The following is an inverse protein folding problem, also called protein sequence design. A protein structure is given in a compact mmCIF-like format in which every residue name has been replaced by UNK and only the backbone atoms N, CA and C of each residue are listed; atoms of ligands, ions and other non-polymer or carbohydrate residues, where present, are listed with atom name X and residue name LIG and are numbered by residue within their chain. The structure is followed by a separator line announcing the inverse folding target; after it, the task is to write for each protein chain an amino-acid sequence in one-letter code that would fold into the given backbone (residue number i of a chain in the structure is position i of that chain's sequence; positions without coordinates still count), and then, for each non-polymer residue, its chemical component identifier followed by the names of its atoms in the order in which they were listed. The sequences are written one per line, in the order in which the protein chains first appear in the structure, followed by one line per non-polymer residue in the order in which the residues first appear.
data_IF_929227830162
#
_entry.id   IF_929227830162
#
_cell.length_a   1.000
_cell.length_b   1.000
_cell.length_c   1.000
_cell.angle_alpha   90.00
_cell.angle_beta   90.00
_cell.angle_gamma   90.00
#
_symmetry.space_group_name_H-M   'P 1'
#
loop_
_entity.id
_entity.type
_entity.pdbx_description
1 polymer ?
#
# COMPACT_ATOMS: atom_id res chain seq x y z
N UNK A 1 -24.64 6.56 -1.07
CA UNK A 1 -23.36 5.15 -0.61
C UNK A 1 -22.20 6.05 -1.43
N UNK A 2 -21.93 6.91 0.04
CA UNK A 2 -20.67 7.83 -1.13
C UNK A 2 -19.79 6.99 -0.85
N UNK A 3 -18.89 6.75 -2.77
CA UNK A 3 -18.32 6.16 -2.81
C UNK A 3 -16.49 6.95 -2.65
N UNK A 4 -15.94 7.31 -1.55
CA UNK A 4 -14.92 7.72 -0.81
C UNK A 4 -14.27 6.30 -1.48
N UNK A 5 -13.43 6.69 -2.74
CA UNK A 5 -12.21 6.27 -2.52
C UNK A 5 -11.13 6.48 -1.55
N UNK A 6 -10.93 5.44 -1.26
CA UNK A 6 -9.75 5.93 0.34
C UNK A 6 -8.33 6.31 -0.39
N UNK A 7 -7.70 7.15 0.11
CA UNK A 7 -6.47 7.55 -0.58
C UNK A 7 -4.99 6.47 -0.07
N UNK A 8 -5.51 5.74 0.91
CA UNK A 8 -4.50 5.00 1.04
C UNK A 8 -4.42 3.17 1.18
N UNK A 9 -3.78 2.60 0.02
CA UNK A 9 -4.30 1.07 -0.05
C UNK A 9 -3.09 0.76 1.09
N UNK A 10 -3.67 -0.51 1.46
CA UNK A 10 -2.92 -1.59 2.86
C UNK A 10 -1.93 -2.07 1.98
N UNK A 11 -1.19 -2.39 2.69
CA UNK A 11 0.57 -3.34 2.48
C UNK A 11 -0.56 -4.92 1.61
N UNK A 12 -0.75 -4.99 2.55
CA UNK A 12 -1.97 -6.76 2.14
C UNK A 12 -2.43 -6.67 1.06
N UNK A 13 -3.19 -5.84 0.17
CA UNK A 13 -4.06 -5.29 -0.71
C UNK A 13 -2.89 -4.86 -1.86
N UNK A 14 -2.08 -4.15 -1.67
CA UNK A 14 -1.05 -4.15 -2.33
C UNK A 14 0.11 -5.25 -3.05
N UNK A 15 -0.13 -6.01 -1.95
CA UNK A 15 1.02 -7.42 -2.25
C UNK A 15 0.11 -8.12 -3.37
N UNK A 16 -1.47 -8.76 -2.72
CA UNK A 16 -2.41 -9.64 -3.61
C UNK A 16 -2.43 -9.11 -5.19
N UNK A 17 -2.18 -7.20 -5.56
CA UNK A 17 -2.39 -7.22 -6.46
C UNK A 17 -1.06 -6.99 -7.07
N UNK A 18 0.25 -7.18 -6.34
CA UNK A 18 1.19 -7.41 -7.07
C UNK A 18 1.82 -9.09 -7.45
N UNK A 19 0.75 -9.36 -6.89
CA UNK A 19 1.08 -11.36 -6.89
C UNK A 19 2.49 -11.39 -5.87
N UNK A 20 2.87 -10.71 -4.71
CA UNK A 20 3.92 -11.38 -3.78
C UNK A 20 3.18 -11.17 -2.92
N UNK A 21 4.17 -11.57 -1.76
CA UNK A 21 4.00 -11.43 -0.31
C UNK A 21 4.24 -9.82 0.65
N UNK A 22 3.73 -9.69 1.63
CA UNK A 22 3.65 -8.52 2.21
C UNK A 22 4.95 -8.13 2.49
N UNK A 23 6.45 -9.10 2.81
CA UNK A 23 7.48 -8.45 3.20
C UNK A 23 7.88 -7.75 1.84
N UNK A 24 7.89 -8.59 0.88
CA UNK A 24 8.68 -8.25 -0.23
C UNK A 24 7.98 -6.69 -1.03
N UNK A 25 6.87 -6.39 -0.56
CA UNK A 25 6.06 -5.35 -0.85
C UNK A 25 6.81 -4.44 0.14
N UNK A 26 7.41 -4.37 1.63
CA UNK A 26 7.44 -3.77 2.57
C UNK A 26 9.07 -3.11 2.04
N UNK A 27 9.75 -4.46 1.63
CA UNK A 27 10.84 -3.80 1.09
C UNK A 27 11.25 -2.84 0.25
N UNK A 28 10.29 -3.50 -1.19
CA UNK A 28 10.38 -2.44 -2.22
C UNK A 28 10.19 -1.03 -1.99
N UNK A 29 9.31 -0.58 -0.65
CA UNK A 29 8.71 0.96 -0.46
C UNK A 29 10.29 1.17 0.30
N UNK A 30 10.58 0.02 1.31
CA UNK A 30 12.15 0.77 2.69
C UNK A 30 12.70 1.01 1.66
N UNK A 31 13.02 0.37 0.35
CA UNK A 31 14.32 0.57 -0.49
C UNK A 31 13.85 1.58 -1.96
N UNK A 32 13.15 2.58 -1.71
CA UNK A 32 12.57 3.76 -2.28
C UNK A 32 12.85 3.14 -3.52
N UNK A 33 12.21 1.65 -3.73
CA UNK A 33 11.91 1.33 -5.30
C UNK A 33 11.25 1.51 -6.17
N UNK A 34 9.63 1.73 -5.49
CA UNK A 34 8.52 1.97 -6.14
C UNK A 34 8.16 3.02 -6.26
N UNK A 35 7.40 4.12 -6.97
CA UNK A 35 7.13 5.98 -6.70
C UNK A 35 5.61 5.77 -5.65
N UNK A 36 4.96 4.90 -5.49
CA UNK A 36 3.51 5.11 -5.05
C UNK A 36 3.39 4.78 -3.69
N UNK A 37 4.52 3.99 -2.71
CA UNK A 37 4.74 3.73 -1.32
C UNK A 37 6.00 4.93 -0.85
N UNK A 38 5.88 5.08 0.31
CA UNK A 38 6.42 5.65 1.39
C UNK A 38 6.47 4.77 2.02
N UNK A 39 7.65 4.91 3.47
CA UNK A 39 7.45 4.06 4.22
C UNK A 39 8.28 5.05 5.89
N UNK A 40 8.23 5.10 6.88
CA UNK A 40 8.63 6.17 8.34
C UNK A 40 9.03 4.80 9.01
N UNK A 41 9.73 5.59 9.82
CA UNK A 41 9.89 4.87 11.41
C UNK A 41 10.03 5.73 12.07
N UNK A 42 9.04 5.57 13.51
CA UNK A 42 9.53 6.90 14.65
C UNK A 42 10.31 6.25 15.14
N UNK A 43 11.37 7.50 16.06
CA UNK A 43 12.58 6.99 16.71
C UNK A 43 11.91 6.39 18.12
N UNK A 44 12.74 5.27 17.86
CA UNK A 44 12.46 4.45 19.50
C UNK A 44 11.36 3.01 19.19
N UNK A 45 10.94 3.39 17.81
CA UNK A 45 9.93 2.14 17.23
C UNK A 45 10.48 0.99 16.76
N UNK A 46 10.23 -0.37 16.70
CA UNK A 46 10.90 -1.10 15.94
C UNK A 46 9.83 -1.77 14.75
N UNK A 47 9.00 -1.20 14.42
CA UNK A 47 7.79 -1.29 13.32
C UNK A 47 8.22 -0.07 12.45
N UNK A 48 7.58 -0.12 10.99
CA UNK A 48 7.72 0.66 9.98
C UNK A 48 6.01 1.02 9.97
N UNK A 49 5.67 2.13 9.75
CA UNK A 49 4.38 2.70 8.92
C UNK A 49 4.69 3.01 7.84
N UNK A 50 3.39 2.23 7.11
CA UNK A 50 3.66 2.52 5.73
C UNK A 50 2.42 3.41 4.77
N UNK A 51 2.78 4.30 3.60
CA UNK A 51 1.57 5.20 3.24
C UNK A 51 1.86 4.52 1.66
N UNK A 52 0.32 3.63 0.84
CA UNK A 52 0.53 3.58 -0.21
C UNK A 52 -0.26 4.40 -1.35
N UNK A 53 -0.31 5.53 -1.94
CA UNK A 53 -0.89 6.29 -2.74
C UNK A 53 -1.52 6.07 -3.65
N UNK A 54 -2.97 5.65 -3.31
CA UNK A 54 -4.25 5.01 -4.18
C UNK A 54 -4.50 5.56 -5.59
N UNK A 55 -3.92 6.47 -5.52
CA UNK A 55 -3.87 7.30 -7.39
C UNK A 55 -2.66 6.57 -8.08
N UNK A 56 -1.67 7.10 -7.63
CA UNK A 56 0.07 6.61 -8.17
C UNK A 56 -0.25 4.78 -7.99
N UNK A 57 -0.58 4.11 -7.41
CA UNK A 57 -0.38 2.73 -7.47
C UNK A 57 -1.83 2.66 -8.38
N UNK A 58 -3.12 3.00 -8.31
CA UNK A 58 -3.66 2.65 -9.50
C UNK A 58 -3.25 2.87 -10.81
N UNK A 59 -2.69 4.32 -11.36
CA UNK A 59 -1.84 4.76 -12.29
C UNK A 59 -0.86 3.65 -12.62
N UNK A 60 0.16 2.64 -11.68
CA UNK A 60 0.77 1.68 -12.46
C UNK A 60 0.21 0.09 -12.69
N UNK A 61 -0.60 0.17 -11.93
CA UNK A 61 -1.06 -1.17 -11.27
C UNK A 61 -2.01 -1.36 -12.27
N UNK A 62 -3.03 -0.27 -12.45
CA UNK A 62 -4.39 -0.54 -13.04
C UNK A 62 -5.57 -1.25 -11.83
N UNK A 63 -5.05 -0.82 -10.90
CA UNK A 63 -5.87 -1.56 -9.61
C UNK A 63 -6.32 -0.39 -8.83
N UNK A 64 -7.69 0.00 -9.19
CA UNK A 64 -8.25 0.60 -7.92
C UNK A 64 -9.03 0.23 -6.78
N UNK A 65 -8.16 0.97 -5.76
CA UNK A 65 -8.60 0.45 -3.99
C UNK A 65 -10.03 1.21 -3.80
N UNK A 66 -11.05 0.56 -3.32
CA UNK A 66 -12.46 1.41 -3.12
C UNK A 66 -12.58 1.16 -2.11
N UNK A 67 -11.59 0.72 -0.66
CA UNK A 67 -11.88 0.70 0.33
C UNK A 67 -12.92 -0.99 0.96
N UNK A 68 -13.33 -1.08 -0.02
CA UNK A 68 -14.03 -2.62 0.24
C UNK A 68 -12.51 -3.91 0.86
N UNK A 69 -12.60 -4.07 1.99
CA UNK A 69 -11.82 -5.06 2.78
C UNK A 69 -12.71 -6.03 2.79
N UNK A 70 -12.65 -7.16 1.83
CA UNK A 70 -13.30 -8.24 2.31
C UNK A 70 -12.27 -8.65 3.57
N UNK A 71 -13.45 -8.46 4.24
CA UNK A 71 -13.78 -9.45 5.72
C UNK A 71 -14.93 -10.20 5.37
N UNK A 72 -14.49 -11.56 4.84
CA UNK A 72 -15.81 -13.23 5.09
C UNK A 72 -15.15 -13.94 5.63
#
# INVERSE_FOLDING_TARGET
MNNETMGNVPVNVAAKVLKMDSQTVRLLIQQNLVPWGICFKRKGSHKFTYLIYAKQFEELTGYKYTGESEDK
#
